data_IF_656294308721
#
_entry.id   IF_656294308721
#
_cell.length_a   1.000
_cell.length_b   1.000
_cell.length_c   1.000
_cell.angle_alpha   90.00
_cell.angle_beta   90.00
_cell.angle_gamma   90.00
#
_symmetry.space_group_name_H-M   'P 1'
#
loop_
_entity.id
_entity.type
_entity.pdbx_description
1 polymer ?
#
# COMPACT_ATOMS: atom_id res chain seq x y z
N UNK A 1 18.30 -11.11 -48.42
CA UNK A 1 17.01 -9.96 -46.90
C UNK A 1 16.21 -11.35 -45.72
N UNK A 2 16.10 -12.22 -46.08
CA UNK A 2 15.19 -13.25 -45.29
C UNK A 2 16.57 -13.83 -44.37
N UNK A 3 17.63 -14.23 -44.88
CA UNK A 3 18.14 -14.69 -44.51
C UNK A 3 19.50 -13.96 -43.25
N UNK A 4 19.70 -12.28 -43.30
CA UNK A 4 19.75 -11.24 -42.39
C UNK A 4 18.95 -11.30 -41.04
N UNK A 5 17.79 -11.08 -41.40
CA UNK A 5 16.54 -10.82 -40.66
C UNK A 5 16.64 -11.77 -39.47
N UNK A 6 16.75 -13.02 -40.21
CA UNK A 6 16.99 -14.38 -38.77
C UNK A 6 17.63 -14.62 -38.09
N UNK A 7 19.16 -13.95 -38.88
CA UNK A 7 20.22 -14.06 -38.14
C UNK A 7 20.34 -12.60 -37.09
N UNK A 8 19.56 -11.27 -37.26
CA UNK A 8 19.02 -10.49 -36.28
C UNK A 8 18.43 -11.18 -35.43
N UNK A 9 17.69 -11.81 -35.43
CA UNK A 9 16.22 -12.50 -34.58
C UNK A 9 16.87 -13.36 -34.09
N UNK A 10 18.04 -14.08 -34.29
CA UNK A 10 19.03 -15.07 -33.32
C UNK A 10 20.09 -14.07 -32.30
N UNK A 11 20.38 -13.21 -33.28
CA UNK A 11 21.51 -12.29 -31.58
C UNK A 11 20.77 -11.32 -30.81
N UNK A 12 19.48 -11.18 -31.88
CA UNK A 12 18.66 -10.54 -30.38
C UNK A 12 18.11 -11.29 -29.19
N UNK A 13 17.44 -12.46 -29.54
CA UNK A 13 17.71 -13.77 -28.54
C UNK A 13 18.53 -14.27 -27.64
N UNK A 14 19.38 -14.18 -28.59
CA UNK A 14 21.30 -14.16 -27.51
C UNK A 14 21.10 -13.35 -26.21
N UNK A 15 21.18 -11.70 -26.90
CA UNK A 15 21.54 -10.51 -25.83
C UNK A 15 20.06 -10.77 -25.00
N UNK A 16 18.99 -11.03 -25.17
CA UNK A 16 17.62 -10.80 -24.85
C UNK A 16 17.90 -12.13 -23.28
N UNK A 17 18.67 -12.97 -23.42
CA UNK A 17 18.90 -13.90 -22.55
C UNK A 17 20.10 -13.83 -21.55
N UNK A 18 20.97 -13.01 -22.26
CA UNK A 18 22.66 -13.11 -21.70
C UNK A 18 21.75 -11.25 -20.77
N UNK A 19 20.67 -10.70 -20.95
CA UNK A 19 20.86 -9.34 -19.99
C UNK A 19 20.42 -9.41 -18.97
N UNK A 20 20.45 -9.77 -17.58
CA UNK A 20 20.55 -10.45 -16.64
C UNK A 20 20.51 -9.25 -15.32
N UNK A 21 20.11 -7.84 -15.78
CA UNK A 21 20.46 -6.79 -15.00
C UNK A 21 19.51 -5.52 -15.53
N UNK A 22 18.68 -4.91 -15.28
CA UNK A 22 17.63 -3.67 -15.28
C UNK A 22 18.89 -2.98 -15.78
N UNK A 23 19.98 -2.37 -15.83
CA UNK A 23 20.99 -1.64 -16.64
C UNK A 23 20.80 -2.69 -18.25
N UNK A 24 21.35 -3.72 -18.07
CA UNK A 24 21.62 -4.90 -19.54
C UNK A 24 20.42 -4.67 -20.08
N UNK A 25 19.26 -4.42 -19.58
CA UNK A 25 17.81 -4.61 -20.19
C UNK A 25 17.72 -3.11 -21.07
N UNK A 26 18.15 -1.96 -20.16
CA UNK A 26 18.04 -0.42 -20.81
C UNK A 26 18.88 -0.73 -21.94
N UNK A 27 20.83 -0.98 -21.56
CA UNK A 27 21.77 -1.05 -22.83
C UNK A 27 20.97 -1.56 -24.32
N UNK A 28 20.33 -2.70 -23.60
CA UNK A 28 19.57 -4.06 -25.16
C UNK A 28 17.97 -2.83 -26.00
N UNK A 29 17.61 -2.44 -24.91
CA UNK A 29 17.20 -1.32 -25.24
C UNK A 29 17.40 -0.12 -26.22
N UNK A 30 18.55 0.78 -25.59
CA UNK A 30 19.13 1.51 -26.32
C UNK A 30 19.85 0.99 -28.44
N UNK A 31 20.42 0.07 -27.90
CA UNK A 31 21.43 -0.98 -28.56
C UNK A 31 20.32 -1.20 -29.79
N UNK A 32 18.96 -1.50 -29.79
CA UNK A 32 18.47 -2.23 -30.46
C UNK A 32 17.31 -1.04 -31.15
N UNK A 33 16.58 -0.42 -29.94
CA UNK A 33 15.48 0.95 -30.69
C UNK A 33 16.48 2.00 -30.50
N UNK A 34 17.21 2.40 -30.49
CA UNK A 34 17.96 3.21 -30.15
C UNK A 34 17.43 4.52 -31.30
N UNK A 35 17.11 6.05 -31.44
CA UNK A 35 16.72 6.56 -32.30
C UNK A 35 17.90 7.26 -33.37
N UNK A 36 18.82 7.02 -33.11
CA UNK A 36 19.95 7.20 -34.17
C UNK A 36 21.03 6.12 -34.33
N UNK A 37 21.24 5.57 -33.44
CA UNK A 37 21.85 4.24 -33.84
C UNK A 37 21.43 2.95 -33.30
N UNK A 38 20.47 2.33 -33.14
CA UNK A 38 19.59 1.49 -33.21
C UNK A 38 19.23 0.67 -34.21
N UNK A 39 19.74 -0.83 -33.90
CA UNK A 39 20.35 -1.89 -34.96
C UNK A 39 18.64 -1.75 -35.78
N UNK A 40 18.07 -1.84 -35.20
CA UNK A 40 16.14 -1.94 -36.17
C UNK A 40 16.31 -0.45 -37.41
N UNK A 41 16.45 1.05 -36.62
CA UNK A 41 16.96 2.20 -37.09
C UNK A 41 17.93 1.95 -38.22
N UNK A 42 19.06 1.52 -38.25
CA UNK A 42 20.08 0.99 -39.24
C UNK A 42 19.40 0.18 -40.21
N UNK A 43 19.17 -0.90 -39.91
CA UNK A 43 17.92 -1.69 -41.22
C UNK A 43 16.78 -1.17 -42.16
N UNK A 44 15.88 -0.35 -41.33
CA UNK A 44 15.21 0.68 -42.03
C UNK A 44 15.82 1.77 -42.91
N UNK A 45 16.78 2.11 -42.66
CA UNK A 45 17.87 3.20 -43.84
C UNK A 45 17.92 2.17 -45.11
N UNK A 46 18.14 1.07 -45.13
CA UNK A 46 18.65 0.52 -46.19
C UNK A 46 17.40 0.09 -47.02
N UNK A 47 16.07 0.30 -46.87
CA UNK A 47 14.69 0.03 -47.73
C UNK A 47 14.74 1.49 -48.58
N UNK A 48 15.75 2.72 -48.43
CA UNK A 48 15.71 3.67 -49.53
C UNK A 48 15.93 2.96 -50.54
N UNK A 49 17.51 1.85 -50.71
CA UNK A 49 17.54 1.85 -51.78
C UNK A 49 16.65 0.33 -52.58
N UNK A 50 15.77 0.23 -52.54
CA UNK A 50 14.91 -1.21 -52.83
C UNK A 50 14.26 -0.59 -53.47
N UNK A 51 13.60 -1.51 -55.15
CA UNK A 51 12.33 -0.93 -55.41
C UNK A 51 10.73 -0.88 -54.75
N UNK A 52 9.91 -0.25 -54.99
CA UNK A 52 8.95 0.11 -54.55
C UNK A 52 8.09 -1.15 -53.98
N UNK A 53 8.17 -2.62 -54.84
CA UNK A 53 7.54 -4.14 -54.39
C UNK A 53 8.16 -4.48 -53.26
N UNK A 54 9.59 -4.61 -53.59
CA UNK A 54 10.51 -5.37 -52.06
C UNK A 54 10.68 -4.41 -51.30
N UNK A 55 10.26 -3.22 -51.54
CA UNK A 55 10.17 -2.06 -49.82
C UNK A 55 8.97 -2.79 -49.21
N UNK A 56 8.34 -2.50 -49.66
CA UNK A 56 6.90 -2.68 -49.15
C UNK A 56 7.14 -4.40 -48.38
N UNK A 57 7.52 -5.47 -48.70
CA UNK A 57 7.79 -6.79 -48.24
C UNK A 57 8.41 -6.58 -47.35
N UNK A 58 10.44 -5.62 -47.58
CA UNK A 58 11.36 -6.06 -46.61
C UNK A 58 10.51 -4.90 -45.15
N UNK A 59 10.20 -3.87 -45.80
CA UNK A 59 9.24 -2.58 -44.23
C UNK A 59 8.54 -3.28 -43.50
N UNK A 60 7.64 -4.64 -43.96
CA UNK A 60 6.74 -5.31 -43.18
C UNK A 60 7.19 -6.11 -42.03
N UNK A 61 8.41 -6.68 -43.06
CA UNK A 61 9.24 -7.47 -41.66
C UNK A 61 10.11 -6.68 -40.89
N UNK A 62 10.70 -6.09 -41.13
CA UNK A 62 11.55 -5.09 -40.60
C UNK A 62 10.74 -4.75 -39.24
N UNK A 63 9.59 -4.52 -39.78
CA UNK A 63 8.76 -3.80 -38.60
C UNK A 63 7.92 -5.04 -37.43
N UNK A 64 7.36 -5.81 -38.23
CA UNK A 64 7.45 -7.20 -37.39
C UNK A 64 8.28 -7.53 -36.04
N UNK A 65 9.73 -7.89 -37.10
CA UNK A 65 11.03 -7.60 -35.99
C UNK A 65 11.15 -6.93 -34.97
N UNK A 66 10.72 -5.28 -35.50
CA UNK A 66 10.88 -4.42 -34.38
C UNK A 66 9.56 -4.70 -32.92
N UNK A 67 8.61 -4.94 -33.50
CA UNK A 67 7.67 -5.46 -32.60
C UNK A 67 7.47 -6.14 -31.70
N UNK A 68 8.28 -7.26 -32.42
CA UNK A 68 8.93 -8.44 -31.15
C UNK A 68 9.99 -8.14 -30.18
N UNK A 69 11.01 -7.14 -30.88
CA UNK A 69 11.94 -6.99 -30.17
C UNK A 69 11.21 -5.98 -28.85
N UNK A 70 10.27 -4.84 -29.36
CA UNK A 70 9.82 -3.84 -27.97
C UNK A 70 9.09 -4.73 -27.19
N UNK A 71 8.33 -5.76 -27.78
CA UNK A 71 7.39 -6.13 -26.60
C UNK A 71 8.32 -7.41 -25.66
N UNK A 72 9.66 -7.82 -26.23
CA UNK A 72 10.31 -8.33 -25.57
C UNK A 72 11.36 -8.01 -24.09
N UNK A 73 11.75 -6.70 -24.86
CA UNK A 73 12.77 -5.69 -24.24
C UNK A 73 11.75 -5.11 -22.47
N UNK A 74 10.15 -4.74 -23.20
CA UNK A 74 9.14 -4.74 -22.28
C UNK A 74 8.91 -5.45 -21.20
N UNK A 75 8.94 -6.67 -21.91
CA UNK A 75 8.54 -7.58 -20.89
C UNK A 75 9.78 -8.01 -19.73
N UNK A 76 11.26 -7.71 -20.13
CA UNK A 76 12.18 -8.02 -19.17
C UNK A 76 12.02 -6.41 -18.60
N UNK A 77 11.95 -5.61 -18.73
CA UNK A 77 12.05 -4.17 -17.48
C UNK A 77 10.96 -4.31 -16.68
N UNK A 78 9.85 -5.14 -17.23
CA UNK A 78 8.39 -5.60 -16.66
C UNK A 78 9.10 -6.59 -15.36
N UNK A 79 9.75 -7.14 -15.67
CA UNK A 79 10.39 -8.62 -14.69
C UNK A 79 11.34 -7.47 -13.78
N UNK A 80 12.34 -7.06 -14.09
CA UNK A 80 12.97 -6.62 -13.49
C UNK A 80 12.66 -5.36 -12.38
N UNK A 81 11.72 -4.59 -12.69
CA UNK A 81 10.74 -3.69 -11.70
C UNK A 81 9.89 -4.41 -10.88
N UNK A 82 9.39 -5.47 -11.40
CA UNK A 82 8.43 -6.46 -10.03
C UNK A 82 9.38 -6.95 -9.33
N UNK A 83 10.85 -7.53 -9.69
CA UNK A 83 11.63 -8.22 -8.83
C UNK A 83 12.16 -7.07 -7.72
N UNK A 84 12.56 -5.83 -8.61
CA UNK A 84 12.80 -4.88 -7.28
C UNK A 84 11.85 -4.37 -6.15
N UNK A 85 10.56 -4.44 -6.37
CA UNK A 85 9.60 -4.01 -5.66
C UNK A 85 9.74 -4.82 -4.93
N UNK A 86 9.10 -6.60 -5.27
CA UNK A 86 9.11 -7.49 -4.34
C UNK A 86 10.26 -7.79 -3.37
N UNK A 87 11.72 -7.23 -3.57
CA UNK A 87 13.03 -6.85 -2.70
C UNK A 87 12.76 -5.88 -1.83
N UNK A 88 12.19 -4.75 -2.45
CA UNK A 88 11.94 -3.83 -1.40
C UNK A 88 10.91 -4.40 -0.28
N UNK A 89 9.77 -4.60 -0.93
CA UNK A 89 8.43 -4.83 0.22
C UNK A 89 9.30 -5.98 0.82
N UNK A 90 10.13 -7.24 0.40
CA UNK A 90 10.39 -7.68 1.58
C UNK A 90 11.18 -7.24 2.79
N UNK A 91 12.42 -6.37 2.63
CA UNK A 91 13.07 -5.68 3.41
C UNK A 91 12.71 -4.91 4.26
N UNK A 92 10.73 -4.04 3.80
CA UNK A 92 10.20 -3.53 4.67
C UNK A 92 9.38 -4.24 4.73
N UNK A 93 9.41 -5.29 4.97
CA UNK A 93 8.36 -6.20 6.09
C UNK A 93 8.62 -6.16 7.31
N UNK A 94 7.45 -5.58 8.10
CA UNK A 94 7.81 -5.13 9.65
C UNK A 94 6.80 -6.53 10.35
N UNK A 95 6.71 -7.15 11.86
CA UNK A 95 5.91 -7.52 12.15
C UNK A 95 4.91 -6.76 12.65
N UNK A 96 3.49 -6.92 12.21
CA UNK A 96 2.53 -6.08 12.41
C UNK A 96 1.60 -6.39 14.05
N UNK A 97 2.05 -7.29 14.00
CA UNK A 97 1.52 -7.69 15.74
C UNK A 97 2.53 -7.66 16.69
N UNK A 98 3.08 -6.71 16.49
CA UNK A 98 4.10 -6.32 17.73
C UNK A 98 3.43 -5.26 18.68
N UNK A 99 3.60 -4.89 19.63
CA UNK A 99 3.12 -4.09 21.05
C UNK A 99 3.66 -2.48 20.12
N UNK A 100 2.55 -1.64 19.67
CA UNK A 100 3.28 -0.42 19.07
C UNK A 100 3.32 0.49 21.02
N UNK A 101 4.05 1.31 20.67
CA UNK A 101 3.74 2.45 21.71
C UNK A 101 2.20 3.25 21.78
N UNK A 102 1.60 3.20 22.97
CA UNK A 102 0.55 3.43 23.30
C UNK A 102 0.54 4.37 24.77
N UNK A 103 -0.54 5.09 24.34
CA UNK A 103 -0.81 6.08 25.34
C UNK A 103 -2.14 5.58 26.68
N UNK A 104 -1.92 4.73 27.82
CA UNK A 104 -2.76 3.88 28.48
C UNK A 104 -4.06 4.86 29.22
N UNK A 105 -4.65 4.00 28.11
CA UNK A 105 -5.94 4.54 28.97
C UNK A 105 -6.40 4.71 30.61
N UNK A 106 -6.89 5.50 30.94
CA UNK A 106 -7.71 6.28 32.18
C UNK A 106 -8.30 5.18 32.58
N UNK A 107 -8.60 5.34 34.17
CA UNK A 107 -9.97 4.24 34.27
C UNK A 107 -10.64 4.89 35.42
N UNK A 108 -11.87 4.83 35.35
CA UNK A 108 -12.96 5.50 36.75
C UNK A 108 -12.68 4.66 38.02
N UNK A 109 -12.43 4.86 39.08
CA UNK A 109 -12.63 4.88 40.44
C UNK A 109 -13.47 3.90 40.83
N UNK A 110 -13.21 2.80 41.09
CA UNK A 110 -14.26 1.07 41.96
C UNK A 110 -15.33 2.14 42.40
N UNK A 111 -15.74 2.94 42.93
CA UNK A 111 -16.31 3.47 43.62
C UNK A 111 -17.66 3.94 42.95
N UNK A 112 -16.93 4.75 41.72
CA UNK A 112 -17.74 5.53 40.39
C UNK A 112 -18.39 4.52 39.42
N UNK A 113 -17.83 3.35 39.70
CA UNK A 113 -18.19 2.18 38.33
C UNK A 113 -19.62 1.42 39.42
N UNK A 114 -19.14 1.43 40.62
CA UNK A 114 -20.42 0.51 41.68
C UNK A 114 -21.31 1.94 41.51
N UNK A 115 -21.30 3.11 41.82
CA UNK A 115 -22.42 3.92 42.05
C UNK A 115 -23.01 3.77 40.18
N UNK A 116 -22.32 4.45 39.37
CA UNK A 116 -23.40 4.12 38.36
C UNK A 116 -23.81 2.73 37.92
N UNK A 117 -23.33 1.69 37.99
CA UNK A 117 -24.21 0.41 38.60
C UNK A 117 -25.47 0.37 39.10
N UNK A 118 -25.28 1.02 40.12
CA UNK A 118 -26.27 0.91 41.06
C UNK A 118 -27.93 2.25 40.62
N UNK A 119 -27.14 3.10 39.70
CA UNK A 119 -27.65 4.12 39.24
C UNK A 119 -28.31 3.78 37.89
N UNK A 120 -27.99 3.01 37.06
CA UNK A 120 -28.58 2.22 35.71
C UNK A 120 -29.76 2.14 36.15
N UNK A 121 -29.53 0.83 37.29
CA UNK A 121 -30.91 -0.03 37.80
C UNK A 121 -32.18 0.61 38.09
N UNK A 122 -31.89 1.49 39.37
CA UNK A 122 -33.08 2.53 39.29
C UNK A 122 -34.05 3.21 38.41
N UNK A 123 -32.42 3.94 37.44
CA UNK A 123 -33.12 4.81 36.27
C UNK A 123 -34.31 3.68 35.14
N UNK A 124 -33.48 2.33 35.33
CA UNK A 124 -34.20 1.39 34.87
C UNK A 124 -35.38 1.52 34.62
N UNK A 125 -36.20 1.58 36.45
CA UNK A 125 -37.29 1.35 37.01
C UNK A 125 -37.95 3.11 36.68
N UNK A 126 -37.36 4.28 36.27
CA UNK A 126 -37.85 5.14 36.04
C UNK A 126 -37.70 6.18 37.54
N UNK A 127 -36.89 5.98 38.04
CA UNK A 127 -36.25 6.95 39.38
C UNK A 127 -35.41 8.21 38.16
N UNK A 128 -35.47 9.23 38.98
CA UNK A 128 -34.13 10.01 38.86
C UNK A 128 -33.34 9.90 39.73
N UNK A 129 -32.18 10.60 39.70
CA UNK A 129 -31.20 11.00 40.12
C UNK A 129 -30.82 12.53 40.66
N UNK A 130 -30.48 12.52 41.73
CA UNK A 130 -30.55 13.56 42.62
C UNK A 130 -29.33 13.41 43.36
N UNK A 131 -28.77 14.96 43.26
CA UNK A 131 -27.74 14.92 44.24
C UNK A 131 -27.43 16.18 44.98
N UNK A 132 -27.16 16.19 46.12
CA UNK A 132 -27.11 17.33 47.04
C UNK A 132 -25.92 17.44 47.70
N UNK A 133 -26.36 18.69 48.68
CA UNK A 133 -24.84 19.21 49.83
C UNK A 133 -24.79 18.78 50.47
N UNK A 134 -22.95 18.32 50.31
CA UNK A 134 -22.47 17.46 51.35
C UNK A 134 -22.44 18.28 52.66
N UNK A 135 -22.41 19.42 53.17
CA UNK A 135 -22.71 19.75 54.26
C UNK A 135 -24.15 20.60 54.31
N UNK A 136 -24.56 19.52 55.28
CA UNK A 136 -26.23 19.47 55.85
C UNK A 136 -26.70 20.51 56.56
N UNK A 137 -28.08 21.06 56.54
CA UNK A 137 -28.71 21.76 58.12
C UNK A 137 -29.04 20.61 59.07
N UNK A 138 -29.21 20.81 60.44
CA UNK A 138 -29.84 20.13 61.53
C UNK A 138 -31.01 19.87 61.11
N UNK A 139 -31.78 20.18 60.37
CA UNK A 139 -33.20 19.82 59.96
C UNK A 139 -33.14 18.90 58.86
N UNK A 140 -32.84 19.23 57.67
CA UNK A 140 -32.58 17.83 56.77
C UNK A 140 -31.88 16.78 57.47
N UNK A 141 -30.77 16.64 57.71
CA UNK A 141 -30.06 15.71 58.27
C UNK A 141 -31.29 15.20 59.70
N UNK A 142 -32.14 15.29 60.50
CA UNK A 142 -32.50 15.04 61.85
C UNK A 142 -33.55 15.04 62.17
N UNK A 143 -34.21 16.58 61.92
CA UNK A 143 -35.48 17.25 62.47
C UNK A 143 -36.67 16.32 61.66
N UNK A 144 -36.08 16.24 59.71
CA UNK A 144 -37.46 16.70 59.01
C UNK A 144 -37.60 14.71 58.70
N UNK A 145 -36.20 14.01 59.37
CA UNK A 145 -36.64 12.43 59.02
C UNK A 145 -36.69 11.92 60.77
N UNK A 146 -37.93 12.90 61.77
CA UNK A 146 -38.16 12.39 62.88
C UNK A 146 -37.15 11.79 63.84
N UNK A 147 -35.64 12.34 63.70
CA UNK A 147 -34.70 12.03 64.79
C UNK A 147 -34.57 13.55 66.05
N UNK A 148 -35.25 13.59 66.75
CA UNK A 148 -35.29 14.36 67.71
C UNK A 148 -33.52 14.85 68.57
N UNK A 149 -33.63 16.06 69.10
CA UNK A 149 -32.49 16.74 69.60
C UNK A 149 -31.37 15.43 70.70
N UNK A 150 -32.63 14.84 71.41
CA UNK A 150 -32.06 14.00 71.98
C UNK A 150 -32.16 12.44 71.77
N UNK A 151 -31.93 12.12 70.38
CA UNK A 151 -32.28 10.50 69.83
C UNK A 151 -30.68 10.32 70.05
N UNK A 152 -30.15 8.97 69.91
CA UNK A 152 -28.89 8.31 70.14
C UNK A 152 -27.85 8.82 68.95
N UNK A 153 -28.96 8.81 67.66
CA UNK A 153 -28.79 8.51 66.27
C UNK A 153 -27.93 10.38 66.08
N UNK A 154 -27.79 11.12 67.54
CA UNK A 154 -27.37 12.35 66.75
C UNK A 154 -26.04 12.30 67.29
N UNK A 155 -25.71 11.60 68.56
CA UNK A 155 -24.52 11.73 69.23
C UNK A 155 -23.49 10.53 68.80
#
# INVERSE_FOLDING_TARGET
>A
MSDRLSQLRATFSTELIAATTDAEATTLRDRWLGRKNGLITAEMKTLGALSPDERKAAGQQINDLKNIVEAEIETLQARFAAEREAAQLAAESIDITLPGSRIPAGHLHPITLLRHKIEDIFVSMGYEIEDGPEIETNFYNFDSLNIPANHPARS
#
